data_IF_530306433087
#
_entry.id   IF_530306433087
#
_cell.length_a   1.000
_cell.length_b   1.000
_cell.length_c   1.000
_cell.angle_alpha   90.00
_cell.angle_beta   90.00
_cell.angle_gamma   90.00
#
_symmetry.space_group_name_H-M   'P 1'
#
loop_
_entity.id
_entity.type
_entity.pdbx_description
1 polymer ?
#
# COMPACT_ATOMS: atom_id res chain seq x y z
N UNK A 1 -26.33 -64.68 26.41
CA UNK A 1 -25.88 -65.33 25.17
C UNK A 1 -25.75 -63.40 24.22
N UNK A 2 -25.07 -63.30 23.85
CA UNK A 2 -23.50 -63.20 22.83
C UNK A 2 -24.61 -63.42 21.50
N UNK A 3 -24.11 -61.97 20.49
CA UNK A 3 -24.08 -62.20 19.44
C UNK A 3 -23.02 -60.55 19.38
N UNK A 4 -21.79 -60.59 18.95
CA UNK A 4 -20.88 -59.68 18.87
C UNK A 4 -20.92 -59.29 17.28
N UNK A 5 -20.71 -58.29 16.96
CA UNK A 5 -20.19 -57.47 15.56
C UNK A 5 -19.69 -55.89 15.95
N UNK A 6 -18.20 -56.24 15.89
CA UNK A 6 -17.07 -55.06 16.09
C UNK A 6 -17.64 -54.99 14.59
N UNK A 7 -17.50 -53.06 14.03
CA UNK A 7 -17.07 -52.88 12.84
C UNK A 7 -16.12 -51.62 12.85
N UNK A 8 -14.84 -51.63 13.24
CA UNK A 8 -13.83 -50.44 14.16
C UNK A 8 -13.46 -50.69 12.36
N UNK A 9 -13.32 -49.34 11.60
CA UNK A 9 -12.31 -48.73 10.76
C UNK A 9 -13.49 -47.81 10.45
N UNK A 10 -12.59 -46.61 10.43
CA UNK A 10 -10.91 -46.16 10.27
C UNK A 10 -10.63 -44.56 9.40
N UNK A 11 -9.33 -44.12 10.23
CA UNK A 11 -9.72 -42.67 10.15
C UNK A 11 -9.30 -42.15 8.29
N UNK A 12 -10.05 -41.09 8.06
CA UNK A 12 -9.38 -39.85 6.96
C UNK A 12 -9.46 -38.94 7.99
N UNK A 13 -8.18 -38.58 8.50
CA UNK A 13 -6.53 -38.07 7.96
C UNK A 13 -7.14 -37.75 6.45
N UNK A 14 -6.79 -36.46 6.18
CA UNK A 14 -6.56 -35.53 4.67
C UNK A 14 -8.13 -34.93 4.21
N UNK A 15 -7.71 -33.11 4.43
CA UNK A 15 -6.57 -32.42 4.06
C UNK A 15 -6.71 -31.49 5.01
N UNK A 16 -5.68 -31.20 6.03
CA UNK A 16 -5.60 -29.82 6.22
C UNK A 16 -4.32 -29.71 5.02
N UNK A 17 -5.80 -28.59 4.01
CA UNK A 17 -4.65 -27.90 3.07
C UNK A 17 -4.51 -26.72 3.98
N UNK A 18 -3.39 -26.53 4.77
CA UNK A 18 -2.52 -25.69 4.80
C UNK A 18 -2.09 -25.08 3.17
N UNK A 19 -3.08 -24.49 2.65
CA UNK A 19 -2.68 -23.68 1.87
C UNK A 19 -2.41 -22.53 2.57
N UNK A 20 -0.94 -22.52 2.26
CA UNK A 20 0.38 -21.68 2.16
C UNK A 20 -0.49 -20.46 1.15
N UNK A 21 -1.42 -20.41 1.18
CA UNK A 21 -2.09 -19.11 0.95
C UNK A 21 -1.15 -17.95 0.39
N UNK A 22 -0.31 -17.82 -0.04
CA UNK A 22 0.75 -16.86 -0.70
C UNK A 22 -0.12 -15.49 -0.95
N UNK A 23 -1.49 -15.43 -0.63
CA UNK A 23 -2.56 -14.12 -0.98
C UNK A 23 -2.97 -13.50 -0.22
N UNK A 24 -2.42 -13.35 0.86
CA UNK A 24 -2.41 -11.95 1.55
C UNK A 24 -1.06 -11.50 1.92
N UNK A 25 0.22 -12.61 2.39
CA UNK A 25 1.26 -12.76 2.63
C UNK A 25 2.57 -12.31 1.97
N UNK A 26 2.37 -10.57 1.45
CA UNK A 26 3.57 -9.89 0.92
C UNK A 26 4.50 -9.14 1.88
N UNK A 27 5.75 -9.46 1.89
CA UNK A 27 6.69 -8.59 2.81
C UNK A 27 6.62 -7.01 2.41
N UNK A 28 5.52 -6.80 2.10
CA UNK A 28 5.19 -4.97 1.38
C UNK A 28 3.97 -5.14 1.63
N UNK A 29 3.12 -5.41 2.20
CA UNK A 29 1.39 -4.97 2.80
C UNK A 29 1.70 -3.70 3.65
N UNK A 30 0.66 -2.93 3.62
CA UNK A 30 0.29 -1.65 4.39
C UNK A 30 -0.42 -2.17 5.68
N UNK A 31 -1.50 -3.02 5.42
CA UNK A 31 -2.24 -3.87 6.18
C UNK A 31 -2.50 -5.06 5.89
N UNK A 32 -1.67 -6.29 7.09
CA UNK A 32 -2.25 -7.60 6.91
C UNK A 32 -3.83 -7.92 7.08
N UNK A 33 -4.65 -7.89 5.97
CA UNK A 33 -6.20 -7.91 6.09
C UNK A 33 -6.70 -9.11 7.01
N UNK A 34 -6.36 -10.61 6.54
CA UNK A 34 -6.58 -12.16 7.21
C UNK A 34 -6.78 -11.67 8.11
N UNK A 35 -5.91 -11.45 9.07
CA UNK A 35 -5.84 -11.37 10.82
C UNK A 35 -6.84 -10.31 10.83
N UNK A 36 -7.09 -9.11 10.42
CA UNK A 36 -7.76 -8.10 10.40
C UNK A 36 -9.40 -8.00 10.65
N UNK A 37 -9.52 -8.57 9.79
CA UNK A 37 -11.48 -8.74 8.90
C UNK A 37 -11.64 -10.33 9.55
N UNK A 38 -11.09 -11.28 9.86
CA UNK A 38 -11.23 -12.26 10.14
C UNK A 38 -12.61 -12.89 9.06
N UNK A 39 -11.47 -12.97 7.70
CA UNK A 39 -12.26 -13.73 6.55
C UNK A 39 -12.64 -15.29 6.89
N UNK A 40 -13.39 -15.39 5.84
CA UNK A 40 -13.78 -16.92 5.90
C UNK A 40 -12.72 -17.56 4.82
N UNK A 41 -12.35 -18.92 4.82
CA UNK A 41 -11.80 -19.78 3.79
C UNK A 41 -12.62 -19.02 2.31
N UNK A 42 -13.86 -19.32 2.29
CA UNK A 42 -14.33 -19.18 0.75
C UNK A 42 -13.76 -17.69 0.54
N UNK A 43 -13.87 -16.76 1.32
CA UNK A 43 -13.22 -15.03 1.13
C UNK A 43 -11.93 -15.21 0.76
N UNK A 44 -11.25 -15.80 1.52
CA UNK A 44 -9.96 -15.62 1.35
C UNK A 44 -9.53 -16.51 -0.03
N UNK A 45 -9.78 -17.61 -0.17
CA UNK A 45 -9.79 -18.19 -1.89
C UNK A 45 -10.38 -17.41 -2.91
N UNK A 46 -11.11 -16.50 -2.57
CA UNK A 46 -11.66 -15.62 -3.76
C UNK A 46 -11.30 -14.39 -4.07
N UNK A 47 -10.15 -13.77 -2.88
CA UNK A 47 -9.74 -13.10 -3.18
C UNK A 47 -7.80 -13.19 -3.38
N UNK A 48 -7.64 -14.56 -3.09
CA UNK A 48 -6.42 -14.85 -3.49
C UNK A 48 -6.43 -15.21 -5.36
N UNK A 49 -7.51 -15.57 -5.37
CA UNK A 49 -7.88 -16.00 -7.24
C UNK A 49 -7.94 -14.21 -7.59
N UNK A 50 -8.49 -13.18 -7.57
CA UNK A 50 -8.47 -12.08 -8.01
C UNK A 50 -7.00 -11.28 -7.72
N UNK A 51 -6.44 -11.61 -6.19
CA UNK A 51 -4.52 -11.31 -6.52
C UNK A 51 -4.01 -11.96 -7.56
N UNK A 52 -4.20 -13.08 -7.71
CA UNK A 52 -3.25 -14.07 -8.76
C UNK A 52 -3.52 -13.53 -10.20
N UNK A 53 -4.95 -13.15 -10.67
CA UNK A 53 -5.55 -12.51 -11.74
C UNK A 53 -4.54 -11.44 -12.23
N UNK A 54 -4.74 -10.42 -10.90
CA UNK A 54 -4.31 -9.00 -11.54
C UNK A 54 -2.92 -9.16 -11.20
N UNK A 55 -2.00 -10.00 -10.50
CA UNK A 55 -0.45 -10.33 -10.48
C UNK A 55 0.13 -10.13 -11.92
N UNK A 56 -0.81 -11.35 -12.63
CA UNK A 56 -0.37 -11.57 -14.03
C UNK A 56 -0.54 -10.39 -14.72
N UNK A 57 -1.09 -9.41 -14.76
CA UNK A 57 -1.51 -8.02 -15.50
C UNK A 57 -0.29 -7.11 -15.09
N UNK A 58 0.57 -7.27 -13.74
CA UNK A 58 1.39 -6.45 -13.09
C UNK A 58 2.43 -6.59 -13.96
N UNK A 59 2.78 -8.43 -14.16
CA UNK A 59 3.56 -8.42 -14.33
C UNK A 59 3.80 -8.35 -16.36
N UNK A 60 2.59 -8.22 -16.90
CA UNK A 60 2.72 -7.84 -18.12
C UNK A 60 3.04 -6.74 -18.17
N UNK A 61 2.21 -5.38 -17.51
CA UNK A 61 2.61 -4.34 -17.18
C UNK A 61 4.16 -3.92 -16.84
N UNK A 62 5.00 -4.25 -16.29
CA UNK A 62 6.22 -4.52 -16.44
C UNK A 62 6.93 -5.04 -17.06
N UNK A 63 6.77 -5.64 -18.32
CA UNK A 63 7.25 -6.54 -19.46
C UNK A 63 7.19 -5.07 -20.72
N UNK A 64 6.41 -4.40 -20.70
CA UNK A 64 5.64 -3.58 -21.42
C UNK A 64 6.64 -2.49 -21.58
N UNK A 65 7.01 -2.71 -23.29
CA UNK A 65 7.68 -1.01 -23.38
C UNK A 65 7.21 0.19 -23.81
N UNK A 66 7.01 0.60 -22.08
CA UNK A 66 5.81 2.09 -21.96
C UNK A 66 6.75 2.81 -21.62
N UNK A 67 6.07 4.24 -21.66
CA UNK A 67 6.79 5.31 -20.56
C UNK A 67 6.33 5.13 -19.35
N UNK A 68 7.74 4.73 -18.28
CA UNK A 68 7.40 4.67 -17.19
C UNK A 68 6.81 5.58 -16.38
N UNK A 69 5.82 6.79 -17.24
CA UNK A 69 5.07 8.17 -16.27
C UNK A 69 3.57 6.74 -16.42
N UNK A 70 3.34 6.18 -17.67
CA UNK A 70 2.05 5.58 -18.51
C UNK A 70 2.34 4.28 -17.51
N UNK A 71 3.30 3.49 -17.39
CA UNK A 71 3.06 2.18 -16.68
C UNK A 71 2.94 2.51 -15.32
N UNK A 72 3.06 3.67 -14.31
CA UNK A 72 2.62 3.95 -13.28
C UNK A 72 1.11 4.45 -12.85
N UNK A 73 0.27 5.08 -14.02
CA UNK A 73 -0.94 5.53 -14.39
C UNK A 73 -1.70 4.03 -14.22
N UNK A 74 -1.05 3.12 -15.36
CA UNK A 74 -1.33 2.10 -15.96
C UNK A 74 -1.88 1.19 -14.35
N UNK A 75 -0.37 1.20 -13.48
CA UNK A 75 -0.64 0.07 -12.14
C UNK A 75 -1.17 0.66 -10.95
N UNK A 76 -1.31 2.21 -10.80
CA UNK A 76 -2.28 2.78 -10.01
C UNK A 76 -3.79 2.21 -10.49
N UNK A 77 -4.45 2.42 -11.69
CA UNK A 77 -5.62 1.82 -12.11
C UNK A 77 -5.56 0.54 -11.72
N UNK A 78 -4.95 -0.27 -12.07
CA UNK A 78 -4.91 -1.48 -11.93
C UNK A 78 -4.88 -2.54 -9.93
N UNK A 79 -4.63 -1.91 -9.35
CA UNK A 79 -4.33 -1.46 -7.86
C UNK A 79 -5.48 -1.24 -7.93
N UNK A 80 -6.16 -0.28 -8.15
CA UNK A 80 -7.88 0.48 -7.82
C UNK A 80 -8.42 -0.30 -7.55
N UNK A 81 -8.80 -1.27 -9.23
CA UNK A 81 -9.47 -1.98 -9.93
C UNK A 81 -9.63 -3.45 -9.00
N UNK A 82 -8.71 -4.18 -8.26
CA UNK A 82 -8.01 -4.85 -7.40
C UNK A 82 -8.73 -4.82 -6.08
N UNK A 83 -8.22 -3.74 -5.79
CA UNK A 83 -8.91 -3.20 -4.24
C UNK A 83 -10.52 -3.23 -4.66
N UNK A 84 -11.26 -2.52 -5.71
CA UNK A 84 -12.44 -2.69 -5.67
C UNK A 84 -13.02 -4.40 -5.98
N UNK A 85 -12.27 -4.56 -6.86
CA UNK A 85 -13.03 -6.44 -6.77
C UNK A 85 -13.16 -6.83 -5.54
N UNK A 86 -12.17 -6.99 -4.65
CA UNK A 86 -12.11 -7.41 -3.23
C UNK A 86 -13.06 -6.83 -2.16
N UNK A 87 -13.40 -5.45 -2.36
CA UNK A 87 -14.40 -4.93 -1.33
C UNK A 87 -15.58 -5.85 -1.92
N UNK A 88 -15.81 -6.07 -2.92
CA UNK A 88 -17.41 -6.96 -3.38
C UNK A 88 -17.50 -8.28 -2.37
N UNK A 89 -16.00 -8.55 -2.11
CA UNK A 89 -16.02 -10.45 -1.86
C UNK A 89 -16.40 -9.90 -0.41
N UNK A 90 -16.16 -8.76 0.63
CA UNK A 90 -16.18 -8.60 2.16
C UNK A 90 -17.98 -8.21 2.01
N UNK A 91 -18.10 -8.93 3.72
CA UNK A 91 -19.58 -7.83 4.28
C UNK A 91 -19.78 -7.26 4.71
N UNK A 92 -20.86 -6.20 4.96
CA UNK A 92 -21.00 -4.98 4.88
C UNK A 92 -20.35 -4.58 5.97
N UNK A 93 -20.00 -5.65 7.58
CA UNK A 93 -19.81 -5.51 8.73
C UNK A 93 -17.71 -5.61 8.58
N UNK A 94 -17.29 -6.39 7.87
CA UNK A 94 -16.16 -5.76 7.23
C UNK A 94 -15.90 -5.06 6.41
N UNK A 95 -16.45 -4.29 6.01
CA UNK A 95 -16.08 -3.24 4.93
C UNK A 95 -16.11 -2.02 5.82
N UNK A 96 -16.78 -2.09 6.78
CA UNK A 96 -16.79 -1.31 8.10
C UNK A 96 -15.36 -0.75 8.61
N UNK A 97 -15.14 -2.04 8.98
CA UNK A 97 -13.61 -2.63 9.78
C UNK A 97 -12.45 -2.16 8.85
N UNK A 98 -12.57 -2.55 8.02
CA UNK A 98 -11.88 -2.22 6.59
C UNK A 98 -11.29 -1.00 6.87
N UNK A 99 -12.37 0.02 6.65
CA UNK A 99 -12.21 1.65 6.32
C UNK A 99 -11.89 2.01 7.86
N UNK A 100 -12.46 1.09 9.19
CA UNK A 100 -11.76 2.40 9.89
C UNK A 100 -9.94 2.04 10.10
N UNK A 101 -9.70 0.55 10.18
CA UNK A 101 -8.41 0.44 9.84
C UNK A 101 -7.35 1.14 8.74
N UNK A 102 -7.90 1.46 7.43
CA UNK A 102 -7.32 2.33 6.69
C UNK A 102 -7.41 3.93 7.35
N UNK A 103 -8.45 4.25 8.00
CA UNK A 103 -8.61 5.85 8.77
C UNK A 103 -7.38 5.75 9.48
N UNK A 104 -7.42 4.85 10.09
CA UNK A 104 -6.58 4.57 11.75
C UNK A 104 -4.56 4.81 10.76
N UNK A 105 -4.52 3.93 9.87
CA UNK A 105 -3.64 3.81 9.44
C UNK A 105 -2.88 4.94 8.67
N UNK A 106 -3.46 6.00 8.13
CA UNK A 106 -3.76 7.39 7.35
C UNK A 106 -3.43 8.16 8.26
N UNK A 107 -4.32 8.27 9.47
CA UNK A 107 -3.91 9.19 10.71
C UNK A 107 -2.23 9.08 11.24
N UNK A 108 -2.36 7.75 11.39
CA UNK A 108 -1.14 7.66 11.69
C UNK A 108 0.34 7.81 11.03
N UNK A 109 0.05 7.73 9.47
CA UNK A 109 0.82 8.17 8.36
C UNK A 109 1.10 9.44 8.25
N UNK A 110 0.21 10.09 8.17
CA UNK A 110 0.02 11.39 8.46
C UNK A 110 0.66 12.32 9.79
N UNK A 111 0.83 11.21 11.24
CA UNK A 111 1.26 11.73 12.00
C UNK A 111 3.23 11.86 12.18
N UNK A 112 3.21 10.74 11.09
CA UNK A 112 4.70 10.51 11.37
C UNK A 112 4.90 11.83 10.66
N UNK A 113 4.86 11.75 9.32
CA UNK A 113 4.86 12.69 8.04
C UNK A 113 5.27 14.11 8.23
N UNK A 114 3.74 14.59 9.66
CA UNK A 114 4.05 15.74 10.02
C UNK A 114 4.88 16.09 11.36
N UNK A 115 5.36 15.02 11.93
CA UNK A 115 6.84 15.14 12.99
C UNK A 115 8.01 14.85 12.08
N UNK A 116 7.69 14.07 10.91
CA UNK A 116 9.64 14.44 10.42
C UNK A 116 9.87 15.70 9.52
N UNK A 117 8.58 16.16 9.09
CA UNK A 117 8.36 17.30 8.55
C UNK A 117 8.76 18.88 9.66
N UNK A 118 8.15 18.45 10.78
CA UNK A 118 8.77 19.25 11.84
C UNK A 118 9.91 19.56 12.41
N UNK A 119 10.90 18.17 12.15
CA UNK A 119 12.25 18.14 12.19
C UNK A 119 13.10 18.91 11.20
N UNK A 120 12.62 18.50 10.06
CA UNK A 120 13.09 19.16 8.66
C UNK A 120 13.30 20.83 8.65
N UNK A 121 12.23 21.06 9.08
CA UNK A 121 11.57 22.53 8.98
C UNK A 121 12.57 23.59 10.56
N UNK A 122 12.74 22.50 11.08
CA UNK A 122 13.18 23.23 12.97
C UNK A 122 11.77 23.82 13.25
N UNK A 123 10.83 23.22 13.53
CA UNK A 123 9.60 23.75 14.00
C UNK A 123 9.66 24.22 15.49
N UNK A 124 9.48 25.45 16.18
CA UNK A 124 9.40 25.67 17.90
C UNK A 124 8.17 24.15 17.35
N UNK A 125 8.17 24.17 19.60
CA UNK A 125 7.19 22.90 19.96
C UNK A 125 6.00 24.10 19.91
N UNK A 126 5.66 24.98 19.66
CA UNK A 126 4.35 25.33 19.39
C UNK A 126 3.66 25.25 18.02
N UNK A 127 4.59 25.33 16.96
CA UNK A 127 4.63 24.91 15.73
C UNK A 127 4.16 23.77 15.33
N UNK A 128 4.96 23.10 16.00
CA UNK A 128 4.58 21.71 16.12
C UNK A 128 3.62 20.85 16.47
N UNK A 129 2.95 21.23 17.82
CA UNK A 129 2.31 20.80 18.59
C UNK A 129 0.50 21.53 17.46
N UNK A 130 0.76 23.05 17.11
CA UNK A 130 -0.24 23.37 16.02
C UNK A 130 -0.49 22.52 14.81
N UNK A 131 0.73 21.84 14.41
CA UNK A 131 0.61 20.97 12.92
C UNK A 131 0.58 19.85 13.61
N UNK A 132 0.75 19.04 14.74
CA UNK A 132 0.20 17.69 15.16
C UNK A 132 -1.61 17.99 15.33
N UNK A 133 -2.00 18.75 15.90
CA UNK A 133 -3.42 18.89 16.51
C UNK A 133 -4.05 18.93 15.08
N UNK A 134 -3.80 20.11 14.22
CA UNK A 134 -4.10 20.54 12.75
C UNK A 134 -4.34 18.63 11.99
N UNK A 135 -3.81 18.33 11.92
CA UNK A 135 -3.45 16.55 11.39
C UNK A 135 -4.12 15.87 11.85
N UNK A 136 -4.70 15.91 13.53
CA UNK A 136 -5.39 14.99 14.19
C UNK A 136 -6.83 15.63 13.87
N UNK A 137 -7.41 16.74 13.74
CA UNK A 137 -8.77 17.16 13.55
C UNK A 137 -8.84 16.51 12.44
N UNK A 138 -8.27 16.71 11.38
CA UNK A 138 -8.05 16.37 10.00
C UNK A 138 -9.53 15.39 9.84
N UNK A 139 -10.53 15.41 9.84
CA UNK A 139 -11.53 14.08 9.33
C UNK A 139 -11.20 14.10 8.05
N UNK A 140 -10.35 13.33 7.48
CA UNK A 140 -10.61 12.62 5.91
C UNK A 140 -12.02 12.14 5.69
N UNK A 141 -13.23 12.58 4.63
CA UNK A 141 -13.56 11.53 4.18
C UNK A 141 -13.29 10.47 3.47
N UNK A 142 -12.11 9.72 4.08
CA UNK A 142 -11.60 8.35 3.46
C UNK A 142 -12.41 7.37 3.39
N UNK A 143 -12.89 6.62 1.94
CA UNK A 143 -13.18 5.87 1.65
C UNK A 143 -12.03 5.07 1.00
N UNK A 144 -12.12 3.33 1.50
CA UNK A 144 -11.79 2.29 0.85
C UNK A 144 -12.18 1.87 -0.42
N UNK A 145 -11.81 1.31 -1.77
CA UNK A 145 -10.39 2.15 -2.28
C UNK A 145 -10.19 3.69 -2.30
N UNK A 146 -8.95 4.18 -2.07
CA UNK A 146 -8.57 5.49 -2.13
C UNK A 146 -8.60 6.12 -3.40
N UNK A 147 -9.46 6.64 -3.96
CA UNK A 147 -9.34 7.12 -5.94
C UNK A 147 -8.26 8.55 -5.56
N UNK A 148 -7.97 9.07 -6.40
CA UNK A 148 -6.91 10.17 -6.95
C UNK A 148 -7.28 11.20 -6.37
N UNK A 149 -8.83 11.82 -6.45
CA UNK A 149 -9.24 12.68 -6.13
C UNK A 149 -9.51 13.10 -4.35
N UNK A 150 -9.68 11.89 -3.45
CA UNK A 150 -9.35 11.91 -2.46
C UNK A 150 -8.38 12.18 -1.91
N UNK A 151 -6.98 11.15 -2.87
CA UNK A 151 -5.53 11.93 -2.34
C UNK A 151 -5.36 12.96 -2.78
N UNK A 152 -5.84 14.08 -3.69
CA UNK A 152 -5.33 15.12 -4.31
C UNK A 152 -5.52 16.08 -2.93
N UNK A 153 -7.17 15.55 -2.30
CA UNK A 153 -7.40 16.73 -1.78
C UNK A 153 -7.16 16.48 0.02
N UNK A 154 -6.77 15.54 0.16
CA UNK A 154 -5.96 15.07 1.77
C UNK A 154 -4.14 15.63 1.41
N UNK A 155 -3.75 15.81 0.35
CA UNK A 155 -2.22 16.41 -0.28
C UNK A 155 -2.36 18.40 0.41
N UNK A 156 -3.59 18.35 -0.47
CA UNK A 156 -3.81 19.72 -0.28
C UNK A 156 -3.67 20.27 0.89
N UNK A 157 -4.78 19.74 1.45
CA UNK A 157 -5.37 20.02 2.77
C UNK A 157 -4.00 20.04 3.84
N UNK A 158 -3.34 19.03 3.67
CA UNK A 158 -1.93 18.58 4.51
C UNK A 158 -0.63 19.84 4.11
N UNK A 159 -0.69 20.57 2.85
CA UNK A 159 0.07 21.57 2.58
C UNK A 159 -0.53 22.53 2.98
N UNK A 160 -1.72 23.37 3.35
CA UNK A 160 -1.96 24.49 3.43
C UNK A 160 -1.75 24.53 5.10
N UNK A 161 -2.48 23.40 5.65
CA UNK A 161 -1.91 23.27 7.25
C UNK A 161 -0.30 23.68 7.15
N UNK A 162 0.49 22.42 6.56
CA UNK A 162 1.44 23.10 7.08
C UNK A 162 1.86 24.62 6.47
N UNK A 163 1.35 24.99 5.44
CA UNK A 163 1.72 26.89 5.46
C UNK A 163 1.46 27.79 6.45
N UNK A 164 0.52 27.18 7.13
CA UNK A 164 -0.43 28.08 7.98
C UNK A 164 0.49 28.20 9.10
N UNK A 165 1.40 27.23 9.70
CA UNK A 165 2.23 27.75 10.80
C UNK A 165 3.79 27.88 10.58
N UNK A 166 4.34 27.91 9.34
CA UNK A 166 5.40 28.25 9.20
C UNK A 166 5.60 29.64 8.76
N UNK A 167 7.17 30.00 9.43
CA UNK A 167 7.36 31.37 9.30
C UNK A 167 8.32 31.44 7.55
N UNK A 168 8.19 33.00 7.09
CA UNK A 168 8.70 33.34 5.85
C UNK A 168 10.26 32.45 5.15
N UNK A 169 10.86 32.13 6.41
CA UNK A 169 12.15 31.70 6.57
C UNK A 169 11.96 29.85 6.12
N UNK A 170 11.14 29.18 7.22
CA UNK A 170 10.64 28.18 7.08
C UNK A 170 10.09 27.90 5.59
N UNK A 171 9.19 29.04 5.22
CA UNK A 171 8.24 28.38 3.77
C UNK A 171 9.46 28.57 2.62
N UNK A 172 10.38 29.16 2.85
CA UNK A 172 12.01 29.25 1.69
C UNK A 172 12.43 27.72 1.94
N UNK A 173 12.55 27.55 2.62
CA UNK A 173 13.14 25.73 3.21
C UNK A 173 12.09 25.04 2.71
N UNK A 174 11.05 24.68 2.60
CA UNK A 174 9.45 24.01 2.71
C UNK A 174 9.66 24.33 1.65
N UNK A 175 10.09 25.27 0.55
CA UNK A 175 10.13 24.77 -1.22
C UNK A 175 10.90 24.58 -1.55
N UNK A 176 12.00 25.10 -1.19
CA UNK A 176 13.14 24.19 -1.84
C UNK A 176 13.82 22.46 -1.50
N UNK A 177 12.55 22.12 -0.19
CA UNK A 177 12.56 20.64 -0.10
C UNK A 177 11.72 20.08 -0.77
N UNK A 178 10.37 20.66 -1.39
CA UNK A 178 9.76 19.90 -2.41
C UNK A 178 10.33 20.10 -3.62
N UNK A 179 10.88 20.90 -4.04
CA UNK A 179 11.28 20.97 -5.20
C UNK A 179 12.71 20.03 -5.75
N UNK A 180 13.94 19.92 -4.24
CA UNK A 180 14.50 18.61 -4.26
C UNK A 180 13.62 17.40 -4.23
N UNK A 181 12.94 17.39 -3.68
CA UNK A 181 11.82 15.86 -4.00
C UNK A 181 10.82 15.98 -5.36
N UNK A 182 10.76 17.05 -6.23
CA UNK A 182 10.10 16.85 -7.01
C UNK A 182 11.51 16.66 -8.16
N UNK A 183 12.60 17.15 -8.57
CA UNK A 183 13.87 16.58 -8.73
C UNK A 183 14.05 15.48 -8.86
N UNK A 184 14.03 14.91 -7.18
CA UNK A 184 14.30 13.09 -7.21
C UNK A 184 13.23 12.53 -7.85
N UNK A 185 11.77 12.63 -8.27
CA UNK A 185 10.96 12.27 -9.24
C UNK A 185 11.28 12.52 -10.55
N UNK A 186 11.43 13.45 -10.72
CA UNK A 186 12.18 13.87 -12.33
C UNK A 186 13.25 13.57 -12.69
N UNK A 187 13.74 12.44 -12.48
CA UNK A 187 14.87 11.99 -13.33
C UNK A 187 15.26 12.28 -14.59
N UNK A 188 16.45 12.79 -15.22
CA UNK A 188 16.24 13.15 -16.80
C UNK A 188 17.06 12.07 -17.18
N UNK A 189 16.15 10.37 -17.20
CA UNK A 189 16.43 9.23 -17.90
C UNK A 189 15.57 9.24 -19.23
N UNK A 190 14.87 10.62 -19.46
CA UNK A 190 13.74 11.01 -20.43
C UNK A 190 14.78 11.44 -21.81
N UNK A 191 15.95 11.98 -21.07
CA UNK A 191 16.73 12.44 -22.61
C UNK A 191 18.63 11.66 -22.25
N UNK A 192 18.59 10.03 -22.46
CA UNK A 192 19.86 9.87 -22.11
C UNK A 192 19.75 7.94 -22.64
N UNK A 193 19.75 8.33 -24.14
CA UNK A 193 20.40 6.72 -24.59
C UNK A 193 21.69 6.91 -24.42
N UNK A 194 22.22 5.99 -23.35
CA UNK A 194 23.68 5.61 -23.54
C UNK A 194 23.28 4.08 -22.93
N UNK A 195 24.01 3.09 -23.44
CA UNK A 195 24.14 2.19 -22.78
C UNK A 195 24.69 1.30 -22.17
N UNK A 196 24.49 0.95 -20.68
CA UNK A 196 25.24 0.22 -19.86
C UNK A 196 24.05 -1.06 -19.20
N UNK A 197 23.85 -1.80 -20.03
CA UNK A 197 23.26 -3.08 -19.43
C UNK A 197 24.84 -3.55 -18.73
N UNK A 198 24.87 -3.57 -17.51
CA UNK A 198 26.16 -3.63 -16.71
C UNK A 198 26.41 -5.60 -17.21
N UNK A 199 27.56 -5.52 -17.68
CA UNK A 199 28.22 -6.89 -18.03
C UNK A 199 27.70 -8.05 -16.75
N UNK A 200 26.79 -8.73 -16.81
CA UNK A 200 26.98 -9.75 -16.15
C UNK A 200 28.69 -10.68 -16.50
N UNK A 201 29.63 -9.99 -15.81
CA UNK A 201 30.66 -11.34 -15.61
C UNK A 201 30.32 -12.52 -15.74
N UNK A 202 30.34 -13.39 -16.59
CA UNK A 202 30.94 -14.63 -16.61
C UNK A 202 31.85 -14.90 -15.77
N UNK A 203 31.59 -15.85 -14.44
CA UNK A 203 32.37 -16.23 -13.52
C UNK A 203 33.33 -17.76 -15.40
N UNK A 204 34.64 -17.35 -15.47
CA UNK A 204 35.27 -18.26 -15.83
C UNK A 204 35.39 -19.53 -15.02
N UNK A 205 34.34 -20.99 -14.82
CA UNK A 205 35.05 -21.81 -13.95
C UNK A 205 36.42 -22.80 -14.56
N UNK A 206 37.33 -21.82 -14.56
CA UNK A 206 38.33 -23.03 -14.15
C UNK A 206 38.32 -24.19 -13.40
N UNK A 207 38.14 -25.42 -14.21
CA UNK A 207 38.90 -26.59 -14.09
C UNK A 207 38.26 -27.88 -15.34
#
# INVERSE_FOLDING_TARGET
>A
MKQTLIKAVGAACTLLLASQALAFGGKHREIDWDDELELSDAQEERIDEIEDSYESKFRELRKADTPRSENRAKAHELMQAMRAEIQQVLTPEQREQAQSLMREQHAKMQKKHAKELARKLDLSDEQKDTLLKGVKEQKDNYQWPLDQPQREAARQHFEQLVQSVLTAEQQEKWTALKEKQMRKWHHPDEDGLDGHHGHRKDKDCDK
#
